data_IF_625513508409
#
_entry.id   IF_625513508409
#
_cell.length_a   1.000
_cell.length_b   1.000
_cell.length_c   1.000
_cell.angle_alpha   90.00
_cell.angle_beta   90.00
_cell.angle_gamma   90.00
#
_symmetry.space_group_name_H-M   'P 1'
#
loop_
_entity.id
_entity.type
_entity.pdbx_description
1 polymer ?
#
# COMPACT_ATOMS: atom_id res chain seq x y z
N UNK A 1 -18.10 -45.28 31.49
CA UNK A 1 -17.81 -44.63 30.17
C UNK A 1 -17.10 -43.81 29.88
N UNK A 2 -16.13 -43.50 29.55
CA UNK A 2 -15.64 -42.12 29.79
C UNK A 2 -15.47 -42.08 28.44
N UNK A 3 -16.78 -40.74 27.94
CA UNK A 3 -16.22 -40.37 26.77
C UNK A 3 -14.78 -39.52 26.62
N UNK A 4 -14.41 -39.87 24.99
CA UNK A 4 -13.28 -39.24 25.15
C UNK A 4 -13.65 -38.07 24.37
N UNK A 5 -13.10 -36.62 24.73
CA UNK A 5 -13.55 -35.40 24.29
C UNK A 5 -13.05 -35.72 22.66
N UNK A 6 -14.00 -35.47 22.01
CA UNK A 6 -13.86 -35.55 20.56
C UNK A 6 -13.54 -34.07 20.19
N UNK A 7 -12.31 -34.45 19.11
CA UNK A 7 -11.63 -33.00 18.79
C UNK A 7 -13.03 -32.55 17.95
N UNK A 8 -13.34 -31.65 18.14
CA UNK A 8 -14.60 -31.02 17.15
C UNK A 8 -13.47 -30.38 16.55
N UNK A 9 -12.94 -30.74 15.15
CA UNK A 9 -12.52 -29.45 14.09
C UNK A 9 -13.55 -28.64 14.05
N UNK A 10 -13.91 -27.82 14.32
CA UNK A 10 -14.65 -26.43 13.71
C UNK A 10 -14.47 -26.00 12.71
N UNK A 11 -15.73 -25.72 11.68
CA UNK A 11 -15.69 -25.63 10.59
C UNK A 11 -14.58 -24.47 10.35
N UNK A 12 -14.20 -23.49 11.18
CA UNK A 12 -13.04 -22.90 10.85
C UNK A 12 -11.81 -23.31 10.94
N UNK A 13 -11.25 -24.22 11.74
CA UNK A 13 -10.40 -25.14 10.98
C UNK A 13 -10.11 -25.62 9.71
N UNK A 14 -11.59 -25.69 8.90
CA UNK A 14 -11.55 -26.25 7.92
C UNK A 14 -11.16 -25.36 6.70
N UNK A 15 -10.94 -24.25 6.88
CA UNK A 15 -10.79 -23.31 6.26
C UNK A 15 -9.52 -22.93 5.44
N UNK A 16 -9.60 -23.76 4.29
CA UNK A 16 -8.38 -23.70 3.13
C UNK A 16 -9.18 -22.20 2.23
N UNK A 17 -8.55 -21.46 2.44
CA UNK A 17 -8.56 -20.29 1.36
C UNK A 17 -7.84 -20.61 -0.14
N UNK A 18 -7.12 -22.23 -0.04
CA UNK A 18 -6.46 -21.90 -1.13
C UNK A 18 -7.39 -22.85 -2.47
N UNK A 19 -7.51 -22.25 -3.87
CA UNK A 19 -8.51 -22.77 -5.02
C UNK A 19 -7.43 -24.34 -5.22
N UNK A 20 -5.94 -24.45 -4.94
CA UNK A 20 -5.15 -24.90 -5.64
C UNK A 20 -3.78 -25.01 -5.01
N UNK A 21 -2.48 -26.16 -4.89
CA UNK A 21 -1.56 -25.91 -4.41
C UNK A 21 -0.39 -25.40 -5.67
N UNK A 22 -1.06 -25.25 -6.82
CA UNK A 22 -0.40 -24.53 -7.98
C UNK A 22 -0.13 -23.32 -7.86
N UNK A 23 1.20 -22.75 -8.44
CA UNK A 23 1.44 -21.10 -8.22
C UNK A 23 1.71 -20.68 -7.09
N UNK A 24 1.76 -21.07 -5.94
CA UNK A 24 2.41 -20.41 -4.74
C UNK A 24 3.37 -19.81 -4.80
N UNK A 25 3.30 -18.66 -4.69
CA UNK A 25 4.49 -17.85 -4.00
C UNK A 25 5.11 -18.18 -2.73
N UNK A 26 5.70 -19.07 -1.72
CA UNK A 26 5.96 -18.79 -0.77
C UNK A 26 6.34 -17.53 0.01
N UNK A 27 5.95 -16.86 1.37
CA UNK A 27 6.98 -15.89 1.68
C UNK A 27 7.40 -16.63 2.60
N UNK A 28 8.39 -15.57 3.34
CA UNK A 28 9.01 -15.95 4.30
C UNK A 28 7.81 -15.90 5.76
N UNK A 29 8.20 -17.46 6.68
CA UNK A 29 7.41 -16.75 7.93
C UNK A 29 7.79 -15.34 8.61
N UNK A 30 6.43 -14.38 9.20
CA UNK A 30 6.23 -13.36 9.54
C UNK A 30 5.78 -13.68 10.87
N UNK A 31 6.31 -12.66 11.81
CA UNK A 31 5.89 -11.90 13.25
C UNK A 31 4.67 -11.30 12.93
N UNK A 32 3.81 -12.08 13.52
CA UNK A 32 2.22 -10.70 13.58
C UNK A 32 2.59 -10.19 15.66
N UNK A 33 2.02 -8.86 14.94
CA UNK A 33 1.92 -7.90 16.55
C UNK A 33 0.54 -8.64 17.43
N UNK A 34 1.09 -8.39 18.30
CA UNK A 34 0.48 -9.08 19.85
C UNK A 34 -1.04 -8.82 19.76
N UNK A 35 -1.10 -7.62 19.25
CA UNK A 35 -2.74 -6.78 19.00
C UNK A 35 -3.50 -7.12 18.05
N UNK A 36 -2.95 -8.02 16.40
CA UNK A 36 -3.66 -8.67 15.89
C UNK A 36 -5.29 -9.45 16.47
N UNK A 37 -6.26 -9.34 15.67
CA UNK A 37 -7.78 -10.05 16.17
C UNK A 37 -8.00 -10.57 14.94
N UNK A 38 -8.46 -11.35 15.67
CA UNK A 38 -9.16 -12.53 13.87
C UNK A 38 -10.62 -11.81 14.09
N UNK A 39 -11.53 -11.32 12.96
CA UNK A 39 -13.00 -11.55 12.87
C UNK A 39 -13.62 -12.26 13.35
N UNK A 40 -13.08 -13.79 13.34
CA UNK A 40 -13.52 -15.14 13.72
C UNK A 40 -13.67 -15.18 15.36
N UNK A 41 -14.15 -15.95 16.34
CA UNK A 41 -14.21 -16.37 17.34
C UNK A 41 -13.29 -17.39 17.83
N UNK A 42 -12.67 -17.80 18.39
CA UNK A 42 -11.58 -16.70 19.68
C UNK A 42 -10.88 -15.91 18.55
N UNK A 43 -10.73 -14.24 19.18
CA UNK A 43 -10.31 -12.99 18.30
C UNK A 43 -9.23 -13.21 18.35
N UNK A 44 -8.03 -14.11 19.32
CA UNK A 44 -6.70 -14.27 19.47
C UNK A 44 -6.26 -15.41 18.36
N UNK A 45 -7.03 -16.14 18.04
CA UNK A 45 -6.52 -17.12 17.21
C UNK A 45 -6.71 -16.70 15.61
N UNK A 46 -5.40 -16.49 15.15
CA UNK A 46 -5.54 -16.34 13.88
C UNK A 46 -5.84 -17.06 12.78
N UNK A 47 -6.72 -17.16 12.01
CA UNK A 47 -6.79 -18.41 10.93
C UNK A 47 -6.43 -18.53 9.34
N UNK A 48 -5.89 -19.39 9.00
CA UNK A 48 -5.83 -19.40 7.59
C UNK A 48 -6.48 -18.50 6.67
N UNK A 49 -5.64 -17.50 5.95
CA UNK A 49 -6.40 -17.08 5.01
C UNK A 49 -6.96 -15.22 5.21
N UNK A 50 -6.05 -15.34 6.57
CA UNK A 50 -6.05 -13.87 7.42
C UNK A 50 -5.12 -13.01 6.21
N UNK A 51 -5.61 -11.97 5.35
CA UNK A 51 -4.70 -11.09 5.06
C UNK A 51 -4.62 -10.05 6.17
N UNK A 52 -2.73 -9.81 6.11
CA UNK A 52 -2.02 -9.24 7.13
C UNK A 52 -1.26 -8.34 6.15
N UNK A 53 -0.69 -7.10 6.60
CA UNK A 53 0.39 -6.18 5.92
C UNK A 53 1.15 -5.44 7.32
N UNK A 54 2.22 -5.51 6.68
CA UNK A 54 3.08 -4.78 7.47
C UNK A 54 3.13 -3.42 7.98
N UNK A 55 3.58 -3.59 9.69
CA UNK A 55 3.10 -2.31 10.16
C UNK A 55 4.02 -1.25 9.84
N UNK A 56 3.39 0.03 9.78
CA UNK A 56 4.45 1.31 9.49
C UNK A 56 5.72 1.37 10.78
N UNK A 57 5.31 1.37 11.79
CA UNK A 57 6.53 1.57 12.50
C UNK A 57 7.32 0.40 13.08
N UNK A 58 6.56 -0.31 12.85
CA UNK A 58 8.03 -1.66 13.32
C UNK A 58 7.60 -2.97 11.92
N UNK A 59 8.48 -3.82 12.39
CA UNK A 59 8.84 -4.77 11.18
C UNK A 59 8.04 -6.04 11.39
N UNK A 60 6.77 -5.77 12.65
CA UNK A 60 5.51 -7.29 12.84
C UNK A 60 4.47 -6.81 11.61
N UNK A 61 3.49 -7.91 11.53
CA UNK A 61 2.57 -7.52 10.78
C UNK A 61 0.91 -7.67 11.68
N UNK A 62 0.52 -7.07 11.03
CA UNK A 62 -1.14 -6.61 11.44
C UNK A 62 -2.18 -7.09 10.53
N UNK A 63 -3.44 -6.47 10.78
CA UNK A 63 -4.39 -7.16 9.75
C UNK A 63 -4.49 -6.23 9.31
N UNK A 64 -5.03 -6.49 7.99
CA UNK A 64 -4.50 -5.37 6.37
C UNK A 64 -5.90 -4.27 6.58
N UNK A 65 -6.50 -4.61 7.42
CA UNK A 65 -7.43 -3.36 7.67
C UNK A 65 -6.96 -2.32 8.90
N UNK A 66 -6.30 -2.85 9.70
CA UNK A 66 -5.25 -1.92 10.95
C UNK A 66 -5.28 -0.54 10.34
N UNK A 67 -5.36 0.14 11.02
CA UNK A 67 -5.04 1.63 10.42
C UNK A 67 -3.54 1.35 10.74
N UNK A 68 -2.75 0.94 11.70
CA UNK A 68 -1.28 0.74 11.69
C UNK A 68 -0.50 0.41 10.48
N UNK A 69 -1.16 -0.38 9.50
CA UNK A 69 -0.64 -1.36 8.63
C UNK A 69 -0.06 -0.03 7.83
N UNK A 70 1.26 -0.61 7.05
CA UNK A 70 1.43 0.21 5.65
C UNK A 70 0.25 0.30 4.65
N UNK A 71 0.14 1.33 3.90
CA UNK A 71 -0.35 1.63 2.88
C UNK A 71 0.28 1.46 1.48
N UNK A 72 0.08 1.37 0.52
CA UNK A 72 0.28 1.60 -1.05
C UNK A 72 0.78 3.13 -0.86
N UNK A 73 1.68 3.57 -1.50
CA UNK A 73 2.27 4.46 -1.97
C UNK A 73 2.19 5.26 -3.56
N UNK A 74 2.06 6.63 -3.73
CA UNK A 74 1.81 7.48 -5.00
C UNK A 74 3.05 7.07 -5.40
N UNK A 75 3.27 7.56 -6.56
CA UNK A 75 4.52 8.01 -7.11
C UNK A 75 4.75 9.34 -6.49
N UNK A 76 5.93 9.54 -6.22
CA UNK A 76 6.17 10.89 -6.11
C UNK A 76 7.37 11.81 -6.42
N UNK A 77 7.64 12.90 -6.39
CA UNK A 77 8.48 13.96 -7.15
C UNK A 77 8.28 15.20 -6.34
N UNK A 78 9.92 15.44 -5.42
CA UNK A 78 9.90 17.11 -5.01
C UNK A 78 10.53 17.56 -5.57
N UNK A 79 10.70 19.15 -5.91
CA UNK A 79 11.26 20.28 -6.03
C UNK A 79 12.57 19.96 -5.57
N UNK A 80 13.49 20.51 -6.73
CA UNK A 80 15.35 20.19 -6.01
C UNK A 80 15.57 21.61 -4.78
N UNK A 81 14.28 22.84 -5.34
CA UNK A 81 14.49 24.19 -4.05
C UNK A 81 13.38 24.37 -3.99
N UNK A 82 13.45 25.07 -3.42
CA UNK A 82 11.92 26.14 -3.12
C UNK A 82 11.26 27.03 -4.54
N UNK A 83 10.14 27.08 -4.20
CA UNK A 83 9.44 28.29 -5.72
C UNK A 83 10.11 29.70 -4.97
N UNK A 84 10.67 30.33 -6.30
CA UNK A 84 10.68 31.51 -5.83
C UNK A 84 10.21 32.82 -7.19
N UNK A 85 11.02 33.52 -7.19
CA UNK A 85 10.52 34.55 -8.46
C UNK A 85 10.98 34.04 -10.03
N UNK A 86 11.45 32.69 -9.88
CA UNK A 86 11.99 33.03 -11.08
C UNK A 86 11.30 31.70 -12.03
N UNK A 87 10.13 30.86 -11.06
CA UNK A 87 9.29 29.88 -11.50
C UNK A 87 8.17 30.58 -12.09
N UNK A 88 7.84 32.14 -11.86
CA UNK A 88 7.28 32.72 -12.63
C UNK A 88 6.72 32.46 -14.38
N UNK A 89 5.99 32.32 -14.59
CA UNK A 89 6.04 32.35 -16.29
C UNK A 89 6.51 31.39 -16.52
N UNK A 90 7.15 30.02 -15.86
CA UNK A 90 7.53 28.45 -16.21
C UNK A 90 6.43 27.85 -15.94
N UNK A 91 6.80 26.87 -17.05
CA UNK A 91 6.10 25.54 -17.28
C UNK A 91 6.34 24.24 -16.70
N UNK A 92 5.32 23.49 -16.24
CA UNK A 92 5.91 22.42 -15.66
C UNK A 92 5.17 21.45 -16.01
N UNK A 93 5.69 20.44 -16.79
CA UNK A 93 5.00 19.22 -17.56
C UNK A 93 5.10 17.66 -16.48
N UNK A 94 3.93 17.25 -16.41
CA UNK A 94 3.76 15.96 -15.62
C UNK A 94 3.09 15.32 -16.40
N UNK A 95 4.08 13.65 -16.54
CA UNK A 95 3.61 12.65 -16.98
C UNK A 95 3.45 11.33 -16.32
N UNK A 96 2.46 10.37 -16.45
CA UNK A 96 2.54 9.05 -15.86
C UNK A 96 2.93 8.12 -17.32
N UNK A 97 3.35 8.24 -18.13
CA UNK A 97 3.67 7.39 -19.11
C UNK A 97 4.74 8.42 -20.25
N UNK A 98 5.58 8.08 -20.93
CA UNK A 98 6.43 8.52 -22.14
C UNK A 98 5.04 9.13 -23.15
N UNK A 99 5.29 10.37 -23.50
CA UNK A 99 4.47 11.14 -24.42
C UNK A 99 2.79 11.12 -23.86
N UNK A 100 1.99 11.18 -22.99
CA UNK A 100 0.98 11.44 -22.08
C UNK A 100 1.12 12.39 -20.89
N UNK A 101 2.06 14.05 -21.19
CA UNK A 101 2.36 14.45 -20.08
C UNK A 101 0.52 16.07 -19.97
N UNK A 102 0.65 16.48 -18.99
CA UNK A 102 -0.03 17.68 -18.52
C UNK A 102 0.74 18.48 -18.13
N UNK A 103 1.25 19.54 -19.24
CA UNK A 103 1.59 20.61 -18.90
C UNK A 103 0.88 21.90 -18.48
N UNK A 104 1.01 22.59 -17.07
CA UNK A 104 1.08 23.84 -16.38
C UNK A 104 1.79 24.51 -16.71
N UNK A 105 1.42 25.62 -17.23
CA UNK A 105 2.15 27.36 -17.33
C UNK A 105 1.83 28.02 -16.00
N UNK A 106 2.87 28.31 -15.02
CA UNK A 106 2.76 29.38 -13.93
C UNK A 106 2.38 30.73 -14.07
N UNK A 107 1.45 31.17 -13.68
CA UNK A 107 1.15 32.63 -13.55
C UNK A 107 2.38 33.26 -13.18
N UNK A 108 2.60 34.88 -13.33
CA UNK A 108 3.21 35.66 -12.78
C UNK A 108 3.27 35.85 -11.17
N UNK A 109 2.54 35.17 -10.94
CA UNK A 109 2.57 35.46 -8.99
C UNK A 109 2.67 34.21 -8.36
N UNK A 110 3.30 33.46 -9.19
CA UNK A 110 3.74 31.94 -8.47
C UNK A 110 4.95 31.74 -7.79
N UNK A 111 5.64 32.90 -7.38
CA UNK A 111 6.83 33.03 -6.44
C UNK A 111 7.00 32.58 -5.65
N UNK A 112 6.13 31.60 -5.19
CA UNK A 112 6.11 30.38 -3.85
C UNK A 112 5.66 29.48 -3.72
N UNK A 113 6.32 28.30 -2.87
CA UNK A 113 5.71 27.01 -3.26
C UNK A 113 3.89 27.38 -2.95
N UNK A 114 3.23 28.11 -1.80
CA UNK A 114 1.99 27.71 -2.15
C UNK A 114 1.44 28.07 -3.58
N UNK A 115 1.94 29.64 -3.95
CA UNK A 115 1.59 29.73 -5.49
C UNK A 115 1.31 28.94 -6.08
N UNK A 116 2.61 27.97 -6.47
CA UNK A 116 3.35 26.92 -7.61
C UNK A 116 1.59 25.83 -7.22
N UNK A 117 1.58 25.71 -5.93
CA UNK A 117 0.69 24.14 -5.42
C UNK A 117 -0.96 24.61 -5.81
N UNK A 118 -1.32 26.09 -5.71
CA UNK A 118 -2.47 26.39 -5.65
C UNK A 118 -2.74 26.68 -7.27
N UNK A 119 -1.76 26.96 -8.03
CA UNK A 119 -1.86 26.90 -9.56
C UNK A 119 -2.36 25.70 -10.40
N UNK A 120 -1.09 24.62 -9.70
CA UNK A 120 -1.02 23.44 -10.02
C UNK A 120 -2.32 22.54 -9.90
N UNK A 121 -2.77 22.91 -8.62
CA UNK A 121 -4.02 22.35 -8.34
C UNK A 121 -5.54 23.25 -8.90
N UNK A 122 -5.22 23.87 -9.21
CA UNK A 122 -6.96 24.86 -10.10
C UNK A 122 -6.75 24.78 -11.54
N UNK A 123 -5.43 23.45 -12.52
CA UNK A 123 -5.34 23.10 -13.45
C UNK A 123 -6.29 22.06 -13.63
N UNK A 124 -7.54 21.60 -14.40
CA UNK A 124 -8.27 21.00 -13.95
C UNK A 124 -7.73 19.14 -14.64
N UNK A 125 -6.75 19.32 -16.19
CA UNK A 125 -6.38 17.79 -16.19
C UNK A 125 -4.80 17.60 -15.11
N UNK A 126 -4.34 18.22 -14.70
CA UNK A 126 -3.55 18.40 -13.29
C UNK A 126 -4.06 17.72 -12.54
N UNK A 127 -5.22 18.21 -11.88
CA UNK A 127 -6.10 17.85 -11.33
C UNK A 127 -7.01 16.76 -10.68
N UNK A 128 -7.05 16.14 -11.95
CA UNK A 128 -7.53 14.68 -12.74
C UNK A 128 -6.72 13.82 -12.21
N UNK A 129 -5.36 13.96 -12.31
CA UNK A 129 -4.75 12.50 -11.64
C UNK A 129 -3.51 12.75 -10.86
N UNK A 130 -3.30 14.26 -10.83
CA UNK A 130 -1.99 14.59 -9.56
C UNK A 130 -2.35 15.23 -8.67
N UNK A 131 -1.87 15.45 -7.51
CA UNK A 131 -1.49 16.16 -6.49
C UNK A 131 -0.40 16.91 -6.19
N UNK A 132 -0.91 18.59 -6.56
CA UNK A 132 0.84 19.16 -5.12
C UNK A 132 0.27 19.33 -4.04
N UNK A 133 1.54 19.31 -3.46
CA UNK A 133 1.55 19.73 -1.86
C UNK A 133 2.80 20.17 -1.57
N UNK A 134 2.82 20.48 -0.61
CA UNK A 134 4.36 21.64 0.09
C UNK A 134 4.90 19.83 0.71
N UNK A 135 6.20 19.81 0.07
CA UNK A 135 6.78 18.79 0.38
C UNK A 135 7.45 18.85 1.57
N UNK A 136 8.46 17.89 1.91
CA UNK A 136 9.69 17.56 2.73
C UNK A 136 10.61 18.91 2.37
N UNK A 137 11.41 20.12 3.28
CA UNK A 137 12.16 21.15 3.16
C UNK A 137 11.72 22.25 2.56
N UNK A 138 10.46 22.12 2.81
CA UNK A 138 9.74 23.14 2.31
C UNK A 138 9.73 23.98 0.50
N UNK A 139 9.51 22.46 -0.06
CA UNK A 139 9.33 22.31 -1.72
C UNK A 139 8.44 22.15 -2.18
N UNK A 140 7.69 22.39 -3.58
CA UNK A 140 6.67 21.80 -4.00
C UNK A 140 6.75 20.33 -4.42
N UNK A 141 6.05 19.64 -4.12
CA UNK A 141 5.91 17.96 -4.33
C UNK A 141 4.71 17.67 -5.34
N UNK A 142 4.94 16.96 -6.31
CA UNK A 142 3.73 16.36 -6.89
C UNK A 142 3.66 14.80 -6.73
N UNK A 143 2.07 14.37 -6.72
CA UNK A 143 2.25 13.10 -6.35
C UNK A 143 1.09 12.42 -7.42
N UNK A 144 0.83 11.47 -7.73
CA UNK A 144 0.45 10.70 -8.35
C UNK A 144 -1.00 10.52 -7.41
N UNK A 145 -2.76 10.67 -7.89
CA UNK A 145 -3.45 10.31 -7.08
C UNK A 145 -3.44 8.60 -6.78
N UNK A 146 -3.76 7.68 -7.73
CA UNK A 146 -3.20 6.48 -7.02
C UNK A 146 -2.46 6.39 -6.34
N UNK A 147 -2.17 5.20 -5.50
CA UNK A 147 -1.31 4.26 -4.99
C UNK A 147 -0.42 3.14 -5.25
N UNK A 148 0.40 2.85 -5.89
CA UNK A 148 1.10 1.60 -5.57
C UNK A 148 1.93 1.10 -6.57
N UNK A 149 2.82 0.32 -6.71
CA UNK A 149 3.92 -0.16 -7.29
C UNK A 149 3.76 0.33 -9.36
N UNK A 150 2.60 0.03 -10.06
CA UNK A 150 2.26 0.63 -11.05
C UNK A 150 2.09 1.83 -11.19
N UNK A 151 2.53 2.72 -10.57
CA UNK A 151 2.34 4.29 -10.41
C UNK A 151 3.82 5.05 -10.74
N UNK A 152 3.54 5.34 -12.08
CA UNK A 152 5.43 6.41 -12.44
C UNK A 152 4.75 7.68 -12.46
N UNK A 153 6.05 8.49 -12.07
CA UNK A 153 5.56 10.05 -12.09
C UNK A 153 7.03 10.41 -12.85
N UNK A 154 6.66 11.36 -13.80
CA UNK A 154 8.13 11.97 -14.46
C UNK A 154 7.54 13.74 -14.43
N UNK A 155 8.59 14.36 -13.99
CA UNK A 155 8.15 16.01 -14.00
C UNK A 155 9.38 16.53 -14.73
N UNK A 156 8.99 17.43 -15.51
CA UNK A 156 10.05 18.11 -16.13
C UNK A 156 9.54 19.60 -15.64
N UNK A 157 10.49 20.62 -16.23
CA UNK A 157 10.55 22.39 -15.87
C UNK A 157 10.47 22.54 -16.89
N UNK A 158 11.02 24.02 -17.79
CA UNK A 158 10.96 24.90 -18.53
C UNK A 158 12.56 25.93 -17.46
N UNK A 159 12.65 25.61 -16.29
CA UNK A 159 13.60 26.04 -15.23
C UNK A 159 14.10 24.92 -14.96
N UNK A 160 15.32 24.83 -15.44
CA UNK A 160 15.93 23.02 -14.91
C UNK A 160 16.46 23.61 -13.76
N UNK A 161 16.32 24.54 -12.80
CA UNK A 161 16.61 24.24 -11.20
C UNK A 161 15.63 24.42 -10.09
N UNK A 162 14.32 23.94 -10.83
CA UNK A 162 12.96 23.12 -10.17
C UNK A 162 13.39 21.57 -10.24
N UNK A 163 13.50 20.83 -11.33
CA UNK A 163 13.41 19.70 -11.50
C UNK A 163 14.45 19.12 -12.25
N UNK A 164 15.86 19.69 -12.61
CA UNK A 164 16.62 19.36 -13.19
C UNK A 164 16.77 19.20 -14.53
N UNK A 165 17.00 19.14 -15.74
CA UNK A 165 17.55 19.29 -16.98
C UNK A 165 16.59 18.48 -17.90
N UNK A 166 17.00 16.93 -17.28
CA UNK A 166 16.32 16.26 -17.63
C UNK A 166 15.01 15.82 -17.27
N UNK A 167 14.71 16.31 -15.91
CA UNK A 167 13.55 16.41 -14.89
C UNK A 167 13.61 15.39 -14.28
N UNK A 168 12.85 15.05 -13.11
CA UNK A 168 12.85 14.09 -12.08
C UNK A 168 11.50 12.75 -12.43
N UNK A 169 12.14 11.69 -12.40
CA UNK A 169 11.97 10.72 -11.62
C UNK A 169 10.77 10.01 -10.43
N UNK A 170 9.35 9.78 -9.95
CA UNK A 170 9.33 9.24 -9.28
C UNK A 170 8.27 8.11 -9.52
N UNK A 171 8.48 6.76 -8.17
CA UNK A 171 7.81 5.65 -8.52
C UNK A 171 6.64 5.46 -6.97
N UNK A 172 5.35 4.78 -7.41
CA UNK A 172 4.88 4.11 -6.42
C UNK A 172 4.95 3.34 -5.35
N UNK A 173 5.05 2.64 -4.43
CA UNK A 173 5.30 1.21 -4.04
C UNK A 173 4.05 0.62 -3.62
N UNK A 174 3.79 -0.39 -3.91
CA UNK A 174 2.85 -1.21 -2.76
C UNK A 174 3.23 -1.65 -1.93
N UNK A 175 2.37 -2.10 -0.28
CA UNK A 175 2.25 -2.42 0.61
C UNK A 175 2.73 -3.77 1.31
N UNK A 176 3.52 -4.18 1.90
CA UNK A 176 3.60 -5.28 2.01
C UNK A 176 2.54 -6.51 2.59
N UNK A 177 1.85 -6.81 1.33
CA UNK A 177 0.36 -7.42 2.02
C UNK A 177 0.72 -9.15 1.81
N UNK A 178 0.49 -9.74 2.67
CA UNK A 178 0.87 -11.47 2.36
C UNK A 178 -0.93 -12.02 3.42
N UNK A 179 -0.75 -13.46 2.99
CA UNK A 179 -2.17 -14.55 2.63
C UNK A 179 -1.09 -15.46 4.30
N UNK A 180 -2.16 -15.77 5.14
CA UNK A 180 -1.55 -16.45 6.41
C UNK A 180 -1.67 -18.04 6.00
N UNK A 181 -1.31 -19.06 6.04
CA UNK A 181 -1.57 -20.34 5.44
C UNK A 181 -1.07 -21.51 6.86
N UNK A 182 -1.24 -22.51 6.09
CA UNK A 182 -1.56 -23.96 6.93
C UNK A 182 -2.35 -23.76 8.28
N UNK A 183 -2.06 -23.23 9.09
CA UNK A 183 -2.75 -24.04 10.84
C UNK A 183 -3.50 -22.62 11.62
N UNK A 184 -4.11 -22.62 12.02
CA UNK A 184 -4.30 -21.73 12.88
C UNK A 184 -3.13 -21.18 14.08
N UNK A 185 -3.20 -20.24 14.66
CA UNK A 185 -1.90 -19.43 15.38
C UNK A 185 -3.02 -18.88 16.19
N UNK A 186 -2.26 -18.88 17.58
CA UNK A 186 -2.76 -18.15 18.71
C UNK A 186 -1.93 -16.88 19.00
N UNK A 187 -2.15 -15.64 19.30
CA UNK A 187 -1.46 -14.48 19.42
C UNK A 187 -1.45 -14.33 20.71
N UNK A 188 -1.89 -15.12 21.44
CA UNK A 188 -1.58 -15.02 23.05
C UNK A 188 -1.17 -15.97 23.96
N UNK A 189 -0.63 -15.58 25.08
CA UNK A 189 0.28 -16.64 26.00
C UNK A 189 -0.82 -17.36 26.83
N UNK A 190 -0.93 -18.58 27.16
CA UNK A 190 -1.71 -19.35 28.22
C UNK A 190 -2.16 -18.52 29.31
N UNK A 191 -1.26 -17.72 29.72
CA UNK A 191 -2.52 -16.59 30.55
C UNK A 191 -3.08 -15.23 29.99
N UNK A 192 -3.55 -15.83 28.94
CA UNK A 192 -4.63 -15.14 27.98
C UNK A 192 -4.09 -13.55 27.72
N UNK A 193 -2.67 -13.09 28.05
CA UNK A 193 -2.01 -11.85 27.58
C UNK A 193 -1.46 -11.92 26.44
N UNK A 194 -1.68 -10.64 25.25
CA UNK A 194 -1.29 -10.75 23.99
C UNK A 194 -0.14 -10.82 23.63
N UNK A 195 0.33 -11.96 23.16
CA UNK A 195 1.81 -12.03 22.00
C UNK A 195 2.42 -12.23 20.81
N UNK A 196 3.82 -12.15 20.64
CA UNK A 196 3.76 -12.05 19.09
C UNK A 196 3.32 -13.38 18.85
N UNK A 197 3.44 -14.00 17.32
CA UNK A 197 3.60 -15.43 16.78
C UNK A 197 4.03 -15.43 15.85
N UNK A 198 4.91 -16.64 15.29
CA UNK A 198 5.33 -16.70 13.68
C UNK A 198 3.93 -17.76 13.10
N UNK A 199 4.03 -16.81 11.93
CA UNK A 199 2.81 -17.30 11.03
C UNK A 199 3.87 -17.58 9.36
N UNK A 200 3.51 -18.56 8.81
CA UNK A 200 3.74 -18.93 7.55
C UNK A 200 2.85 -18.18 6.26
N UNK A 201 3.29 -17.66 5.53
CA UNK A 201 2.16 -16.83 4.37
C UNK A 201 2.72 -17.07 2.98
N UNK A 202 1.94 -16.70 2.41
CA UNK A 202 1.96 -16.63 0.84
C UNK A 202 2.05 -15.22 0.36
N UNK A 203 3.05 -14.74 -0.50
CA UNK A 203 3.01 -13.66 -1.34
C UNK A 203 2.00 -13.34 -2.42
N UNK A 204 2.10 -15.09 -2.85
CA UNK A 204 0.67 -15.06 -4.27
C UNK A 204 0.40 -16.27 -4.18
N UNK A 205 -1.22 -16.32 -4.50
CA UNK A 205 -1.57 -17.49 -4.62
C UNK A 205 -2.69 -17.53 -6.08
N UNK A 206 -3.66 -19.36 -5.94
CA UNK A 206 -5.57 -18.82 -6.14
C UNK A 206 -5.91 -18.76 -4.89
N UNK A 207 -6.47 -18.08 -4.60
CA UNK A 207 -7.74 -17.61 -3.18
C UNK A 207 -9.03 -17.64 -3.89
N UNK A 208 -10.01 -18.34 -2.87
CA UNK A 208 -10.96 -18.12 -2.76
C UNK A 208 -11.49 -16.96 -1.89
N UNK A 209 -11.49 -15.80 -2.41
CA UNK A 209 -12.25 -14.29 -2.03
C UNK A 209 -13.11 -14.83 -0.62
N UNK A 210 -13.90 -14.71 -0.72
CA UNK A 210 -15.15 -14.99 0.60
C UNK A 210 -14.52 -15.63 1.24
N UNK A 211 -13.57 -16.64 1.62
CA UNK A 211 -12.60 -17.19 2.65
C UNK A 211 -11.44 -16.02 2.99
N UNK A 212 -11.40 -14.92 2.56
CA UNK A 212 -10.63 -13.90 3.14
C UNK A 212 -10.87 -13.72 3.93
N UNK A 213 -10.01 -13.48 5.28
CA UNK A 213 -10.17 -12.34 6.68
C UNK A 213 -9.26 -11.34 6.48
N UNK A 214 -9.80 -9.98 6.57
CA UNK A 214 -9.70 -8.80 6.63
C UNK A 214 -9.22 -8.08 5.37
N UNK A 215 -9.85 -8.62 4.45
CA UNK A 215 -9.64 -8.49 2.81
C UNK A 215 -9.84 -7.16 2.43
N UNK A 216 -8.89 -6.31 2.19
CA UNK A 216 -9.24 -4.82 1.56
C UNK A 216 -9.61 -4.65 0.23
N UNK A 217 -9.89 -3.60 -0.52
CA UNK A 217 -9.49 -3.07 -2.01
C UNK A 217 -8.30 -2.98 -2.56
N UNK A 218 -7.34 -2.64 -1.30
CA UNK A 218 -6.18 -2.22 -1.68
C UNK A 218 -5.27 -3.63 -1.07
N UNK A 219 -5.74 -4.64 -0.96
CA UNK A 219 -4.85 -5.52 -0.84
C UNK A 219 -4.81 -6.57 -1.91
N UNK A 220 -6.54 -6.59 -2.18
CA UNK A 220 -6.85 -7.13 -3.63
C UNK A 220 -6.07 -6.52 -4.73
N UNK A 221 -5.95 -5.28 -5.27
CA UNK A 221 -5.04 -4.82 -6.27
C UNK A 221 -3.28 -5.26 -5.92
N UNK A 222 -2.97 -5.25 -4.91
CA UNK A 222 -1.54 -6.05 -4.34
C UNK A 222 -1.44 -7.56 -5.06
N UNK A 223 -2.15 -8.12 -4.51
CA UNK A 223 -2.13 -9.59 -4.69
C UNK A 223 -2.37 -9.82 -6.13
N UNK A 224 -3.28 -9.78 -6.71
CA UNK A 224 -3.59 -9.19 -8.26
C UNK A 224 -2.27 -8.92 -9.14
N UNK A 225 -1.93 -8.19 -8.80
CA UNK A 225 -0.52 -7.52 -9.43
C UNK A 225 1.16 -8.72 -9.27
N UNK A 226 0.77 -9.31 -7.99
CA UNK A 226 1.74 -10.55 -8.18
C UNK A 226 1.29 -11.78 -8.65
N UNK A 227 0.34 -11.44 -9.30
CA UNK A 227 -0.25 -12.65 -10.24
C UNK A 227 -1.38 -13.72 -9.25
N UNK A 228 -2.00 -13.13 -8.62
CA UNK A 228 -2.90 -14.19 -7.55
C UNK A 228 -4.23 -14.10 -8.26
N UNK A 229 -4.72 -15.53 -8.44
CA UNK A 229 -6.63 -15.48 -9.11
C UNK A 229 -6.81 -15.35 -7.55
N UNK A 230 -7.85 -14.81 -7.44
CA UNK A 230 -9.04 -14.32 -6.23
C UNK A 230 -11.02 -14.96 -6.89
N UNK A 231 -11.10 -16.21 -6.86
CA UNK A 231 -12.23 -16.86 -7.14
C UNK A 231 -13.16 -16.21 -6.45
N UNK A 232 -14.35 -16.14 -6.73
CA UNK A 232 -15.34 -15.12 -5.99
C UNK A 232 -16.05 -17.00 -5.89
#
# INVERSE_FOLDING_TARGET
>A
MTLLPGVYESELERRNPLVNDQALVRGQDVVLDPGVKSPLDPPYRIHPGTVIVRAQASKRFVAANDPAGQRNQPASVSALQPADNTWAGQTVTVSQAPGLGVTVVLAQNTATNAGVVNRLSQDRDFSASFVADEGPNGTVRIRTRAAGADQHLHVTSSLDAAFGPDGVAGHGTDADYRVTIDRAVEVQTTDGKPAEALVPTLLAGHFKADQLLHFTPESRVVLARRGSILKE
#
